data_IF_570183411148
#
_entry.id   IF_570183411148
#
_cell.length_a   1.000
_cell.length_b   1.000
_cell.length_c   1.000
_cell.angle_alpha   90.00
_cell.angle_beta   90.00
_cell.angle_gamma   90.00
#
_symmetry.space_group_name_H-M   'P 1'
#
loop_
_entity.id
_entity.type
_entity.pdbx_description
1 polymer ?
#
# COMPACT_ATOMS: atom_id res chain seq x y z
N UNK A 1 22.46 -19.06 -8.19
CA UNK A 1 23.35 -17.08 -8.51
C UNK A 1 23.42 -15.99 -7.71
N UNK A 2 24.25 -15.88 -8.09
CA UNK A 2 25.42 -14.78 -7.42
C UNK A 2 24.47 -12.98 -7.33
N UNK A 3 23.59 -12.77 -6.28
CA UNK A 3 23.63 -11.41 -6.38
C UNK A 3 24.26 -10.26 -5.93
N UNK A 4 25.58 -10.57 -5.09
CA UNK A 4 26.19 -9.95 -4.89
C UNK A 4 27.61 -10.25 -3.78
N UNK A 5 28.16 -9.50 -3.27
CA UNK A 5 28.73 -10.27 -2.30
C UNK A 5 29.49 -9.11 -0.93
N UNK A 6 29.66 -9.27 0.13
CA UNK A 6 30.20 -8.69 0.99
C UNK A 6 31.75 -8.10 0.68
N UNK A 7 31.89 -6.72 0.77
CA UNK A 7 33.18 -6.50 -0.03
C UNK A 7 33.39 -5.74 1.65
N UNK A 8 35.25 -5.32 1.91
CA UNK A 8 35.45 -4.85 3.07
C UNK A 8 36.10 -3.46 2.37
N UNK A 9 35.71 -2.28 3.22
CA UNK A 9 35.36 -0.68 2.84
C UNK A 9 37.12 -0.22 3.58
N UNK A 10 37.14 0.87 3.02
CA UNK A 10 38.15 1.61 3.58
C UNK A 10 37.97 2.02 4.73
N UNK A 11 36.99 1.79 5.30
CA UNK A 11 36.67 3.03 6.46
C UNK A 11 36.11 1.95 7.72
N UNK A 12 36.21 0.44 7.12
CA UNK A 12 36.46 -0.26 8.40
C UNK A 12 35.60 -1.22 8.44
N UNK A 13 34.15 -1.43 7.51
CA UNK A 13 33.17 -2.26 7.36
C UNK A 13 33.06 -3.04 6.61
N UNK A 14 32.31 -3.89 6.29
CA UNK A 14 31.87 -4.60 5.33
C UNK A 14 30.62 -3.98 4.29
N UNK A 15 30.58 -3.62 3.11
CA UNK A 15 28.96 -3.54 2.73
C UNK A 15 29.25 -4.26 1.66
N UNK A 16 27.97 -4.79 1.38
CA UNK A 16 27.45 -5.49 0.22
C UNK A 16 27.58 -4.83 -1.42
N UNK A 17 28.26 -5.58 -2.42
CA UNK A 17 28.65 -5.01 -3.69
C UNK A 17 27.70 -5.82 -4.75
N UNK A 18 26.28 -5.23 -4.95
CA UNK A 18 25.71 -6.27 -6.41
C UNK A 18 26.70 -6.58 -7.51
N UNK A 19 25.99 -7.44 -7.67
CA UNK A 19 26.61 -7.88 -9.05
C UNK A 19 26.46 -7.00 -10.22
N UNK A 20 26.31 -7.32 -11.60
CA UNK A 20 25.42 -6.89 -12.17
C UNK A 20 24.05 -7.15 -12.33
N UNK A 21 22.98 -6.58 -12.65
CA UNK A 21 21.84 -7.41 -12.74
C UNK A 21 20.97 -6.49 -14.04
N UNK A 22 19.86 -7.31 -14.66
CA UNK A 22 19.74 -8.56 -14.40
C UNK A 22 21.48 -10.13 -14.74
N UNK A 23 21.42 -10.77 -13.50
CA UNK A 23 22.39 -11.64 -13.85
C UNK A 23 23.12 -12.21 -15.41
N UNK A 24 24.08 -12.30 -15.96
CA UNK A 24 24.14 -13.10 -17.18
C UNK A 24 23.29 -14.39 -17.69
N UNK A 25 23.48 -14.81 -16.57
CA UNK A 25 22.62 -16.59 -16.37
C UNK A 25 21.48 -16.23 -16.23
N UNK A 26 20.21 -16.31 -17.05
CA UNK A 26 19.04 -16.41 -16.83
C UNK A 26 18.90 -16.72 -15.64
N UNK A 27 17.42 -16.00 -15.50
CA UNK A 27 16.77 -17.04 -14.18
C UNK A 27 16.21 -18.23 -13.90
N UNK A 28 16.88 -19.33 -13.60
CA UNK A 28 16.32 -20.33 -13.69
C UNK A 28 15.01 -20.76 -12.41
N UNK A 29 13.81 -21.09 -12.18
CA UNK A 29 13.11 -21.19 -11.70
C UNK A 29 12.57 -23.00 -11.39
N UNK A 30 12.32 -23.61 -10.50
CA UNK A 30 11.94 -24.46 -10.42
C UNK A 30 10.44 -24.30 -10.53
N UNK A 31 9.84 -25.90 -11.47
CA UNK A 31 8.36 -25.96 -12.09
C UNK A 31 7.01 -25.98 -10.92
N UNK A 32 7.60 -25.04 -9.53
CA UNK A 32 6.84 -24.89 -8.35
C UNK A 32 6.71 -23.47 -9.08
N UNK A 33 7.40 -22.91 -8.95
CA UNK A 33 7.53 -21.27 -9.09
C UNK A 33 6.76 -20.76 -10.44
N UNK A 34 6.33 -21.86 -11.37
CA UNK A 34 5.78 -21.86 -12.35
C UNK A 34 4.60 -21.91 -11.90
N UNK A 35 3.79 -23.13 -11.00
CA UNK A 35 2.18 -23.45 -11.08
C UNK A 35 2.10 -22.26 -9.66
N UNK A 36 2.94 -21.73 -8.81
CA UNK A 36 2.37 -20.69 -8.37
C UNK A 36 2.02 -19.11 -8.82
N UNK A 37 3.22 -19.02 -9.72
CA UNK A 37 3.01 -17.81 -11.06
C UNK A 37 1.49 -17.86 -11.65
N UNK A 38 1.05 -19.57 -12.09
CA UNK A 38 -0.12 -19.48 -13.05
C UNK A 38 -1.35 -19.15 -11.94
N UNK A 39 -1.10 -19.99 -10.87
CA UNK A 39 -2.34 -19.06 -9.51
C UNK A 39 -2.71 -18.22 -9.33
N UNK A 40 -1.41 -17.49 -9.19
CA UNK A 40 -1.26 -15.90 -8.41
C UNK A 40 -1.96 -14.94 -10.11
N UNK A 41 -1.50 -15.21 -11.27
CA UNK A 41 -2.39 -14.57 -12.43
C UNK A 41 -3.80 -15.15 -12.83
N UNK A 42 -4.03 -16.14 -12.47
CA UNK A 42 -5.20 -16.41 -12.60
C UNK A 42 -6.42 -15.76 -11.54
N UNK A 43 -5.74 -15.57 -10.08
CA UNK A 43 -6.27 -14.80 -9.23
C UNK A 43 -6.45 -13.55 -9.21
N UNK A 44 -5.39 -13.01 -10.11
CA UNK A 44 -5.53 -11.39 -10.48
C UNK A 44 -6.41 -10.81 -11.48
N UNK A 45 -6.36 -12.09 -12.80
CA UNK A 45 -7.33 -11.64 -13.78
C UNK A 45 -8.68 -12.02 -12.95
N UNK A 46 -8.80 -12.78 -12.21
CA UNK A 46 -10.27 -12.73 -11.07
C UNK A 46 -10.74 -11.70 -10.47
N UNK A 47 -9.53 -10.86 -9.98
CA UNK A 47 -9.44 -9.90 -9.24
C UNK A 47 -9.98 -8.62 -10.03
N UNK A 48 -9.36 -8.63 -11.33
CA UNK A 48 -9.26 -7.39 -11.93
C UNK A 48 -10.83 -7.61 -12.87
N UNK A 49 -11.53 -9.09 -13.73
CA UNK A 49 -12.66 -9.04 -13.81
C UNK A 49 -13.56 -8.41 -12.83
N UNK A 50 -13.70 -8.77 -11.33
CA UNK A 50 -14.62 -8.62 -10.30
C UNK A 50 -14.59 -6.99 -9.87
N UNK A 51 -13.85 -6.80 -10.24
CA UNK A 51 -12.87 -4.75 -9.88
C UNK A 51 -13.50 -4.02 -10.75
N UNK A 52 -14.15 -4.73 -11.97
CA UNK A 52 -14.27 -3.86 -12.79
C UNK A 52 -16.47 -3.64 -13.11
N UNK A 53 -16.96 -4.78 -11.74
CA UNK A 53 -18.04 -4.18 -11.98
C UNK A 53 -18.51 -3.97 -10.66
N UNK A 54 -17.34 -3.54 -9.98
CA UNK A 54 -18.00 -2.43 -8.64
C UNK A 54 -18.48 -1.22 -9.35
N UNK A 55 -19.74 -0.59 -9.36
CA UNK A 55 -19.67 0.44 -9.39
C UNK A 55 -19.19 1.93 -7.90
N UNK A 56 -18.41 2.81 -8.78
CA UNK A 56 -17.67 3.42 -8.42
C UNK A 56 -16.55 2.89 -7.66
N UNK A 57 -15.61 2.01 -8.77
CA UNK A 57 -14.52 1.61 -8.18
C UNK A 57 -13.26 2.13 -7.52
N UNK A 58 -13.48 3.59 -8.07
CA UNK A 58 -12.72 4.69 -7.14
C UNK A 58 -12.77 5.14 -5.77
N UNK A 59 -14.32 4.61 -5.21
CA UNK A 59 -14.42 4.52 -3.97
C UNK A 59 -13.64 3.69 -2.91
N UNK A 60 -13.58 2.27 -3.99
CA UNK A 60 -13.18 1.15 -2.87
C UNK A 60 -11.73 1.29 -3.00
N UNK A 61 -11.11 1.73 -4.10
CA UNK A 61 -9.38 1.66 -3.92
C UNK A 61 -9.08 2.85 -2.94
N UNK A 62 -9.81 3.68 -2.35
CA UNK A 62 -9.75 4.92 -1.53
C UNK A 62 -9.17 3.93 -0.20
N UNK A 63 -10.29 2.91 0.15
CA UNK A 63 -10.22 2.13 1.49
C UNK A 63 -8.70 1.22 1.05
N UNK A 64 -8.81 0.85 -0.13
CA UNK A 64 -7.77 -0.22 0.30
C UNK A 64 -5.96 0.60 0.06
N UNK A 65 -5.76 1.87 -0.61
CA UNK A 65 -5.07 2.75 -0.28
C UNK A 65 -4.27 2.88 1.23
N UNK A 66 -5.48 3.20 2.47
CA UNK A 66 -5.54 3.59 3.32
C UNK A 66 -5.06 1.95 4.37
N UNK A 67 -5.61 0.98 3.58
CA UNK A 67 -4.99 -0.54 4.19
C UNK A 67 -3.64 -0.69 4.02
N UNK A 68 -3.37 -0.20 2.40
CA UNK A 68 -1.86 -0.47 2.58
C UNK A 68 -0.72 0.80 3.29
N UNK A 69 -1.16 1.56 2.89
CA UNK A 69 -0.56 3.03 3.41
C UNK A 69 -0.10 2.78 5.51
N UNK A 70 -1.34 1.81 5.63
CA UNK A 70 -1.41 1.56 7.42
C UNK A 70 -0.46 0.38 7.64
N UNK A 71 -0.66 -0.97 7.27
CA UNK A 71 0.70 -1.80 6.99
C UNK A 71 1.67 -1.02 6.42
N UNK A 72 2.02 -0.69 5.59
CA UNK A 72 3.32 -0.67 4.99
C UNK A 72 4.25 0.42 6.13
N UNK A 73 3.60 1.40 6.95
CA UNK A 73 3.87 2.55 8.03
C UNK A 73 4.28 1.85 9.29
N UNK A 74 3.35 0.85 9.29
CA UNK A 74 3.82 0.02 10.47
C UNK A 74 4.51 -1.49 10.43
N UNK A 75 5.01 -1.74 9.28
CA UNK A 75 6.21 -2.55 9.01
C UNK A 75 7.32 -1.74 9.29
N UNK A 76 7.21 -0.01 9.35
CA UNK A 76 8.86 0.55 9.84
C UNK A 76 8.30 0.73 10.83
N UNK A 77 7.57 0.80 11.78
CA UNK A 77 7.52 1.26 13.18
C UNK A 77 6.03 2.07 13.75
N UNK A 78 5.55 2.53 12.87
CA UNK A 78 4.14 3.21 12.76
C UNK A 78 3.01 2.53 13.83
N UNK A 79 2.55 3.16 14.83
CA UNK A 79 1.92 2.33 15.58
C UNK A 79 0.20 2.88 15.01
N UNK A 80 -0.20 3.85 14.76
CA UNK A 80 -1.21 4.81 13.87
C UNK A 80 -1.84 3.19 13.15
N UNK A 81 -2.80 3.20 12.74
CA UNK A 81 -4.14 2.79 12.10
C UNK A 81 -4.44 3.11 11.52
N UNK A 82 -5.16 2.47 10.43
CA UNK A 82 -6.06 2.85 9.17
C UNK A 82 -6.79 3.93 9.59
N UNK A 83 -7.93 3.66 10.71
CA UNK A 83 -9.09 4.19 11.22
C UNK A 83 -8.58 5.89 12.04
N UNK A 84 -7.57 5.82 12.35
CA UNK A 84 -6.87 7.25 12.92
C UNK A 84 -6.73 8.17 11.58
N UNK A 85 -6.04 7.34 10.77
CA UNK A 85 -5.58 8.10 9.14
C UNK A 85 -7.24 8.58 8.80
N UNK A 86 -8.66 7.91 8.70
CA UNK A 86 -9.73 8.41 7.97
C UNK A 86 -9.61 9.12 9.02
N UNK A 87 -9.92 9.39 10.50
CA UNK A 87 -10.23 10.43 11.30
C UNK A 87 -9.79 11.37 11.25
N UNK A 88 -8.06 11.50 10.65
CA UNK A 88 -7.08 12.39 10.73
C UNK A 88 -7.90 13.48 9.47
N UNK A 89 -8.02 12.17 8.39
CA UNK A 89 -8.55 12.83 6.36
C UNK A 89 -10.32 13.72 7.39
N UNK A 90 -10.76 13.40 7.40
CA UNK A 90 -12.02 13.61 8.04
C UNK A 90 -12.01 15.13 8.95
N UNK A 91 -10.88 15.18 9.76
CA UNK A 91 -10.44 16.14 10.37
C UNK A 91 -11.80 16.23 11.77
N UNK A 92 -11.64 14.83 12.34
CA UNK A 92 -12.70 14.59 13.33
C UNK A 92 -11.78 14.52 14.55
N UNK A 93 -11.00 14.39 14.68
CA UNK A 93 -10.35 14.04 16.03
C UNK A 93 -9.02 14.76 16.06
N UNK A 94 -8.86 16.02 17.32
CA UNK A 94 -7.59 16.18 17.69
C UNK A 94 -6.26 15.75 18.49
N UNK A 95 -6.94 14.36 18.69
CA UNK A 95 -6.09 13.45 19.56
C UNK A 95 -5.29 12.52 19.22
N UNK A 96 -4.95 12.63 17.97
CA UNK A 96 -4.61 11.42 16.99
C UNK A 96 -3.41 11.18 17.57
N UNK A 97 -3.33 10.17 17.20
CA UNK A 97 -1.54 9.82 17.74
C UNK A 97 -0.66 10.61 16.77
N UNK A 98 0.13 10.87 17.12
CA UNK A 98 1.08 11.83 16.51
C UNK A 98 1.76 10.70 15.10
N UNK A 99 2.00 10.14 14.96
CA UNK A 99 2.29 9.18 13.71
C UNK A 99 1.49 8.56 12.43
N UNK A 100 0.82 9.52 12.63
CA UNK A 100 -0.78 9.06 11.71
C UNK A 100 0.21 9.66 10.73
N UNK A 101 0.75 11.12 10.50
CA UNK A 101 1.25 11.31 9.24
C UNK A 101 1.87 10.67 8.78
N UNK A 102 2.78 9.44 9.12
CA UNK A 102 3.76 8.49 8.13
C UNK A 102 2.45 7.78 7.44
N UNK A 103 1.12 7.65 7.79
CA UNK A 103 0.26 7.27 6.65
C UNK A 103 0.21 8.19 5.99
N UNK A 104 -0.24 8.97 6.11
CA UNK A 104 -1.32 10.48 5.52
C UNK A 104 -0.12 10.59 4.32
N UNK A 105 1.19 10.43 4.27
CA UNK A 105 2.13 10.95 3.78
C UNK A 105 2.13 9.59 2.55
N UNK A 106 2.06 8.75 3.10
CA UNK A 106 2.02 7.75 2.07
C UNK A 106 0.96 7.25 1.04
N UNK A 107 -0.69 7.53 1.57
CA UNK A 107 -1.79 7.67 0.92
C UNK A 107 -1.19 9.23 -0.26
N UNK A 108 -0.88 10.05 0.17
CA UNK A 108 -0.16 11.51 -0.38
C UNK A 108 0.36 10.87 -1.65
N UNK A 109 1.52 10.09 -1.57
CA UNK A 109 2.61 9.27 -1.98
C UNK A 109 1.73 8.47 -3.61
N UNK A 110 1.28 7.51 -2.90
CA UNK A 110 0.26 6.92 -3.65
C UNK A 110 -0.69 7.39 -4.74
N UNK A 111 -1.04 8.45 -4.02
CA UNK A 111 -2.06 8.98 -5.03
C UNK A 111 -1.70 9.96 -5.93
N UNK A 112 -0.21 10.29 -5.52
CA UNK A 112 0.76 11.16 -6.57
C UNK A 112 1.01 10.26 -7.73
N UNK A 113 1.76 8.83 -7.43
CA UNK A 113 1.75 8.00 -8.11
C UNK A 113 0.61 7.74 -9.51
N UNK A 114 -0.62 7.62 -8.55
CA UNK A 114 -1.40 7.37 -9.28
C UNK A 114 -2.00 8.36 -10.48
N UNK A 115 -1.60 9.60 -10.69
CA UNK A 115 -2.12 10.81 -11.20
C UNK A 115 -0.58 10.66 -12.28
N UNK A 116 0.41 10.30 -11.89
CA UNK A 116 1.90 10.51 -12.35
C UNK A 116 2.17 9.83 -13.46
N UNK A 117 2.08 8.52 -13.22
CA UNK A 117 2.04 7.13 -14.10
C UNK A 117 1.34 7.09 -15.08
N UNK A 118 0.49 7.86 -15.36
CA UNK A 118 -0.69 8.13 -16.84
C UNK A 118 -0.17 8.81 -17.90
N UNK A 119 1.42 9.51 -17.32
CA UNK A 119 1.84 10.62 -18.67
C UNK A 119 3.09 10.52 -18.04
N UNK A 120 4.08 9.60 -17.37
CA UNK A 120 5.13 9.67 -17.49
C UNK A 120 5.54 7.98 -16.94
N UNK A 121 7.16 7.95 -18.03
CA UNK A 121 7.35 6.64 -17.90
C UNK A 121 7.75 6.27 -16.46
N UNK A 122 7.83 4.93 -16.54
CA UNK A 122 8.44 4.31 -15.26
C UNK A 122 10.31 4.34 -15.20
N UNK A 123 10.17 5.07 -14.49
CA UNK A 123 12.15 5.27 -14.22
C UNK A 123 12.00 5.51 -12.73
N UNK A 124 13.53 5.95 -12.38
CA UNK A 124 13.81 6.08 -11.45
C UNK A 124 13.34 7.71 -10.85
N UNK A 125 13.47 8.80 -11.35
CA UNK A 125 13.00 10.10 -11.53
C UNK A 125 11.26 9.93 -10.92
N UNK A 126 10.77 9.02 -11.75
CA UNK A 126 9.17 8.43 -11.09
C UNK A 126 9.13 8.07 -9.52
N UNK A 127 10.40 6.98 -9.01
CA UNK A 127 10.16 6.37 -7.80
C UNK A 127 11.04 7.81 -6.55
N UNK A 128 11.65 8.85 -7.02
CA UNK A 128 12.38 10.09 -6.42
C UNK A 128 10.86 10.81 -6.09
N UNK A 129 10.41 11.01 -7.31
CA UNK A 129 9.01 12.12 -7.05
C UNK A 129 8.59 11.14 -5.87
N UNK A 130 7.54 9.91 -6.00
CA UNK A 130 7.16 9.20 -5.10
C UNK A 130 7.81 9.22 -3.37
N UNK A 131 9.19 9.22 -3.63
CA UNK A 131 9.85 9.56 -2.08
C UNK A 131 9.79 10.68 -1.58
N UNK A 132 10.06 11.57 -2.51
CA UNK A 132 9.96 13.29 -2.49
C UNK A 132 8.46 13.47 -1.52
N UNK A 133 6.94 12.93 -2.34
CA UNK A 133 5.87 13.05 -1.64
C UNK A 133 5.54 12.00 -0.27
N UNK A 134 5.78 10.83 -0.23
CA UNK A 134 6.63 10.19 1.46
C UNK A 134 6.96 10.72 1.84
N UNK A 135 8.02 11.88 1.74
CA UNK A 135 8.87 11.95 3.22
C UNK A 135 8.89 13.44 2.88
N UNK A 136 8.55 14.55 2.22
CA UNK A 136 8.33 15.86 2.69
C UNK A 136 7.36 16.40 3.62
N UNK A 137 7.64 16.88 4.43
CA UNK A 137 6.91 17.19 5.84
C UNK A 137 6.56 16.55 6.57
N UNK A 138 7.45 15.35 6.76
CA UNK A 138 7.20 13.52 7.31
C UNK A 138 7.75 14.00 8.96
N UNK A 139 7.19 13.87 10.06
CA UNK A 139 8.16 13.66 11.51
C UNK A 139 9.10 13.45 11.27
N UNK A 140 9.82 12.21 11.13
CA UNK A 140 10.82 11.98 11.66
C UNK A 140 11.91 12.23 10.46
N UNK A 141 12.28 13.17 9.39
CA UNK A 141 12.82 13.27 8.48
C UNK A 141 13.48 14.41 8.48
N UNK A 142 14.36 14.82 9.42
CA UNK A 142 15.15 15.76 10.03
C UNK A 142 16.65 15.36 9.15
N UNK A 143 17.28 14.87 8.34
CA UNK A 143 17.64 14.36 7.15
C UNK A 143 17.55 13.65 5.74
N UNK A 144 16.37 13.38 5.83
CA UNK A 144 15.51 12.54 4.66
C UNK A 144 15.97 12.50 3.39
N UNK A 145 16.83 14.20 3.28
CA UNK A 145 16.58 14.28 1.36
C UNK A 145 15.41 13.81 0.68
N UNK A 146 13.95 14.72 0.92
CA UNK A 146 12.95 14.35 0.00
C UNK A 146 13.53 14.06 -1.29
N UNK A 147 13.35 12.96 -2.14
CA UNK A 147 13.66 12.87 -3.76
C UNK A 147 15.01 13.04 -4.08
N UNK A 148 15.82 12.81 -3.38
CA UNK A 148 17.58 13.04 -3.46
C UNK A 148 18.08 11.02 -2.96
N UNK A 149 18.09 10.67 -3.83
CA UNK A 149 19.36 9.63 -3.80
C UNK A 149 20.49 10.31 -2.58
N UNK A 150 20.94 9.09 -1.38
CA UNK A 150 21.65 9.56 -0.86
C UNK A 150 22.67 9.63 -1.47
N UNK A 151 23.71 10.29 -0.45
CA UNK A 151 24.93 10.47 -0.77
C UNK A 151 26.44 10.49 0.26
N UNK A 152 25.34 9.54 1.15
CA UNK A 152 26.44 8.95 2.44
C UNK A 152 26.11 7.65 2.25
N UNK A 153 27.04 7.03 3.36
CA UNK A 153 26.80 5.66 3.67
C UNK A 153 25.50 5.81 4.73
N UNK A 154 24.43 4.66 4.14
CA UNK A 154 23.42 4.09 5.34
C UNK A 154 23.66 2.56 5.58
N UNK A 155 22.75 2.06 6.59
CA UNK A 155 23.31 1.12 7.18
C UNK A 155 21.70 0.33 7.59
N UNK A 156 21.55 -0.96 7.58
CA UNK A 156 20.32 -1.21 8.30
C UNK A 156 20.36 -2.17 9.33
N UNK A 157 19.60 -1.46 10.62
CA UNK A 157 19.72 -2.17 11.87
C UNK A 157 21.06 -2.09 12.76
N UNK A 158 21.43 -2.23 13.89
CA UNK A 158 22.89 -1.69 14.30
C UNK A 158 22.74 -0.24 14.81
N UNK A 159 24.11 0.34 15.42
CA UNK A 159 24.59 1.81 15.86
C UNK A 159 25.26 2.17 14.96
N UNK A 160 26.25 1.19 14.05
CA UNK A 160 27.06 1.50 12.84
C UNK A 160 27.00 0.54 11.79
N UNK A 161 27.77 0.83 11.14
CA UNK A 161 28.25 -0.13 9.68
C UNK A 161 28.64 -1.76 10.62
N UNK A 162 29.51 -1.92 11.50
CA UNK A 162 30.66 -2.54 11.91
C UNK A 162 29.57 -3.73 12.65
N UNK A 163 28.50 -3.06 13.06
CA UNK A 163 27.60 -4.07 13.60
C UNK A 163 26.25 -3.82 13.28
N UNK A 164 25.98 -3.44 11.73
CA UNK A 164 24.75 -3.58 11.65
C UNK A 164 24.38 -4.88 10.55
N UNK A 165 23.13 -4.87 10.66
CA UNK A 165 22.30 -6.10 10.45
C UNK A 165 22.77 -6.28 8.81
N UNK A 166 22.46 -5.19 7.94
CA UNK A 166 22.69 -4.95 6.61
C UNK A 166 23.56 -4.07 6.51
N UNK A 167 24.54 -3.60 5.38
CA UNK A 167 25.45 -2.68 5.08
C UNK A 167 24.75 -2.70 3.26
N UNK A 168 24.13 -1.45 2.99
CA UNK A 168 24.02 -1.54 1.59
C UNK A 168 25.41 -0.97 1.14
N UNK A 169 25.08 -0.96 -0.65
CA UNK A 169 26.37 -0.36 -1.61
C UNK A 169 26.56 0.56 -1.50
N UNK A 170 27.94 0.84 -1.18
CA UNK A 170 28.78 2.12 -1.24
C UNK A 170 28.21 2.78 -2.43
N UNK A 171 28.10 4.86 -1.98
CA UNK A 171 27.75 5.82 -3.17
C UNK A 171 27.78 5.35 -4.34
N UNK A 172 28.85 5.02 -4.57
CA UNK A 172 29.71 4.29 -6.50
C UNK A 172 28.84 3.19 -6.95
N UNK A 173 28.68 2.25 -6.15
CA UNK A 173 27.94 0.89 -6.61
C UNK A 173 26.33 1.08 -6.61
N UNK A 174 25.74 1.81 -5.74
CA UNK A 174 24.29 2.04 -5.45
C UNK A 174 23.91 2.70 -7.00
N UNK A 175 24.52 3.68 -7.59
CA UNK A 175 24.09 4.19 -9.09
C UNK A 175 24.19 3.45 -9.86
N UNK A 176 25.19 2.36 -10.06
CA UNK A 176 25.31 1.70 -11.54
C UNK A 176 24.55 0.47 -10.80
N UNK A 177 24.03 0.25 -9.23
CA UNK A 177 22.86 -0.74 -9.47
C UNK A 177 21.10 -0.33 -9.38
N UNK A 178 21.39 1.01 -9.16
CA UNK A 178 20.28 1.91 -10.22
C UNK A 178 19.89 1.93 -11.37
N UNK A 179 21.09 2.34 -11.75
CA UNK A 179 20.88 2.06 -13.71
C UNK A 179 20.39 0.58 -14.27
N UNK A 180 21.23 0.10 -13.59
CA UNK A 180 20.36 -1.99 -13.77
C UNK A 180 19.29 -1.96 -13.82
N UNK A 181 18.31 -1.85 -12.36
CA UNK A 181 17.50 -1.76 -11.87
C UNK A 181 16.49 -1.26 -12.80
N UNK A 182 17.06 0.22 -13.59
CA UNK A 182 15.99 1.03 -14.04
C UNK A 182 15.87 -0.02 -15.56
N UNK A 183 17.15 -0.21 -16.38
CA UNK A 183 16.98 -1.27 -17.10
C UNK A 183 16.60 -2.52 -17.43
N UNK A 184 16.55 -3.22 -16.23
CA UNK A 184 15.73 -4.31 -15.84
C UNK A 184 14.54 -3.80 -15.50
N UNK A 185 13.56 -3.16 -15.18
CA UNK A 185 12.36 -2.83 -14.95
C UNK A 185 12.16 -2.76 -16.24
N UNK A 186 12.06 -1.70 -17.41
CA UNK A 186 12.26 -1.50 -18.74
C UNK A 186 12.33 -2.71 -20.07
N UNK A 187 13.28 -3.22 -19.94
CA UNK A 187 13.42 -4.04 -20.72
C UNK A 187 12.18 -4.88 -21.18
N UNK A 188 12.40 -5.29 -22.32
CA UNK A 188 11.00 -6.52 -22.75
C UNK A 188 11.56 -7.31 -23.11
N UNK A 189 11.50 -8.33 -22.22
CA UNK A 189 12.22 -9.70 -21.75
C UNK A 189 11.42 -10.79 -21.44
N UNK A 190 11.54 -12.13 -20.76
CA UNK A 190 10.67 -13.20 -20.91
C UNK A 190 10.14 -13.47 -19.60
N UNK A 191 10.77 -13.01 -18.78
CA UNK A 191 10.88 -12.85 -17.15
C UNK A 191 8.93 -12.38 -17.01
N UNK A 192 8.55 -13.61 -16.20
CA UNK A 192 7.17 -13.25 -15.86
C UNK A 192 6.96 -12.05 -15.04
N UNK A 193 6.16 -11.56 -15.40
CA UNK A 193 5.86 -10.00 -14.69
C UNK A 193 5.70 -10.01 -13.20
N UNK A 194 5.21 -10.64 -12.79
CA UNK A 194 4.90 -11.15 -10.97
C UNK A 194 5.98 -11.56 -10.59
N UNK A 195 7.14 -12.83 -11.01
CA UNK A 195 8.71 -12.91 -10.69
C UNK A 195 9.34 -11.43 -10.78
N UNK A 196 8.97 -10.40 -12.18
CA UNK A 196 9.85 -9.30 -12.25
C UNK A 196 9.74 -8.57 -11.01
N UNK A 197 8.36 -7.92 -10.48
CA UNK A 197 8.18 -7.19 -9.67
C UNK A 197 8.62 -7.75 -8.67
N UNK A 198 8.59 -9.09 -7.84
CA UNK A 198 9.63 -9.39 -6.76
C UNK A 198 10.95 -9.03 -7.01
N UNK A 199 11.73 -9.64 -8.09
CA UNK A 199 12.98 -9.70 -8.21
C UNK A 199 13.30 -7.84 -8.25
N UNK A 200 12.68 -6.88 -8.55
CA UNK A 200 12.90 -5.07 -8.80
C UNK A 200 12.52 -5.27 -7.28
N UNK A 201 11.61 -5.47 -6.56
CA UNK A 201 11.61 -4.93 -5.34
C UNK A 201 12.57 -5.46 -4.38
N UNK A 202 12.72 -6.82 -4.32
CA UNK A 202 14.20 -7.31 -3.34
C UNK A 202 15.07 -6.69 -4.28
N UNK A 203 15.75 -6.47 -5.33
CA UNK A 203 16.52 -5.47 -5.47
C UNK A 203 17.06 -4.17 -5.18
N UNK A 204 15.42 -3.46 -5.52
CA UNK A 204 15.44 -2.19 -4.97
C UNK A 204 15.71 -1.92 -3.35
N UNK A 205 15.32 -3.03 -2.11
CA UNK A 205 15.62 -3.03 -1.07
C UNK A 205 17.20 -2.99 -0.73
N UNK A 206 17.83 -4.08 -1.58
CA UNK A 206 18.97 -4.61 -1.35
C UNK A 206 20.10 -2.91 -1.99
N UNK A 207 19.82 -2.19 -2.90
CA UNK A 207 20.59 -0.98 -3.49
C UNK A 207 20.41 0.26 -2.27
N UNK A 208 18.79 -0.09 -1.48
CA UNK A 208 18.92 0.75 -0.03
C UNK A 208 18.99 2.69 -0.39
N UNK A 209 18.29 3.07 -1.72
CA UNK A 209 19.09 4.73 -2.03
C UNK A 209 18.37 5.47 -1.86
N UNK A 210 17.97 5.67 -0.59
CA UNK A 210 17.22 6.75 -0.11
C UNK A 210 17.81 6.71 1.39
N UNK A 211 17.89 7.87 2.56
CA UNK A 211 18.23 7.63 3.79
C UNK A 211 17.33 7.02 4.72
N UNK A 212 16.16 7.57 4.33
CA UNK A 212 14.92 6.87 5.06
C UNK A 212 13.91 6.44 3.99
N UNK A 213 12.76 6.03 4.04
CA UNK A 213 11.48 5.54 2.92
C UNK A 213 11.48 4.62 1.75
N UNK A 214 12.66 3.79 2.07
CA UNK A 214 12.80 2.86 1.59
C UNK A 214 12.19 1.61 1.39
N UNK A 215 11.80 1.27 2.54
CA UNK A 215 10.40 0.08 2.17
C UNK A 215 9.39 0.49 1.83
N UNK A 216 8.78 1.66 2.48
CA UNK A 216 7.66 2.19 1.97
C UNK A 216 7.74 2.30 0.30
N UNK A 217 8.77 2.76 -0.44
CA UNK A 217 8.74 3.56 -1.63
C UNK A 217 9.03 2.04 -2.40
N UNK A 218 9.89 1.26 -1.82
CA UNK A 218 10.10 -0.58 -2.47
C UNK A 218 8.56 -0.76 -2.98
N UNK A 219 7.78 -1.04 -1.76
CA UNK A 219 6.60 -1.63 -1.96
C UNK A 219 5.72 -1.09 -2.92
N UNK A 220 5.21 -0.08 -2.85
CA UNK A 220 4.62 1.11 -4.01
C UNK A 220 5.40 1.05 -5.22
N UNK A 221 7.01 0.33 -5.68
CA UNK A 221 7.22 0.58 -6.75
C UNK A 221 6.17 -1.27 -6.89
N UNK A 222 6.64 -1.85 -6.37
CA UNK A 222 5.22 -3.57 -6.44
C UNK A 222 4.49 -3.05 -7.09
N UNK A 223 3.10 -2.56 -6.81
CA UNK A 223 2.30 -2.09 -6.65
C UNK A 223 1.82 -0.94 -8.43
N UNK A 224 2.89 -0.14 -8.86
CA UNK A 224 3.09 0.66 -9.81
C UNK A 224 3.95 0.25 -10.92
N UNK A 225 4.99 -0.84 -10.87
CA UNK A 225 4.83 -1.59 -11.91
C UNK A 225 3.94 -2.88 -12.40
N UNK A 226 3.27 -3.49 -11.50
CA UNK A 226 1.93 -4.49 -11.72
C UNK A 226 0.91 -3.91 -12.53
N UNK A 227 0.73 -2.26 -12.20
CA UNK A 227 -0.58 -1.56 -12.49
C UNK A 227 0.48 -0.76 -14.37
N UNK A 228 2.09 -0.72 -14.54
CA UNK A 228 2.15 -0.20 -15.64
C UNK A 228 2.17 -1.65 -16.80
N UNK A 229 3.09 -2.98 -15.82
CA UNK A 229 2.51 -4.19 -16.76
C UNK A 229 0.92 -3.99 -17.22
N UNK A 230 -0.07 -3.45 -16.85
CA UNK A 230 -1.17 -3.72 -17.15
C UNK A 230 -1.96 -5.43 -16.54
N UNK A 231 -1.25 -5.97 -15.64
CA UNK A 231 -1.85 -7.23 -14.89
C UNK A 231 -2.88 -6.52 -14.68
N UNK A 232 -3.57 -5.92 -13.35
CA UNK A 232 -4.57 -5.07 -13.25
C UNK A 232 -4.72 -3.67 -13.72
N UNK A 233 -5.97 -3.20 -14.18
CA UNK A 233 -6.80 -1.86 -14.87
C UNK A 233 -6.79 -1.27 -13.69
N UNK A 234 -6.61 -1.52 -12.44
CA UNK A 234 -6.54 -0.34 -11.12
C UNK A 234 -5.49 -0.99 -10.07
N UNK A 235 -4.78 -0.14 -8.82
CA UNK A 235 -3.49 -0.72 -8.66
C UNK A 235 -4.32 -1.02 -7.37
N UNK A 236 -4.94 -2.37 -7.14
CA UNK A 236 -5.68 -2.96 -5.95
C UNK A 236 -5.34 -3.92 -5.32
N UNK A 237 -4.20 -4.69 -6.05
CA UNK A 237 -3.31 -5.25 -4.77
C UNK A 237 -2.06 -4.72 -4.56
N UNK A 238 -1.93 -4.39 -3.18
CA UNK A 238 -1.53 -4.43 -1.95
C UNK A 238 -0.56 -5.04 -1.06
N UNK A 239 0.70 -5.56 -1.04
CA UNK A 239 1.35 -6.52 -0.42
C UNK A 239 1.87 -6.38 0.83
N UNK A 240 1.53 -5.07 1.62
CA UNK A 240 2.10 -4.68 2.76
C UNK A 240 1.57 -5.22 3.82
N UNK A 241 0.36 -5.83 3.71
CA UNK A 241 -0.65 -6.14 4.75
C UNK A 241 -0.07 -7.81 4.87
N UNK A 242 0.33 -8.63 3.93
CA UNK A 242 0.79 -9.93 3.92
C UNK A 242 2.45 -9.63 4.74
N UNK A 243 3.08 -8.82 3.94
CA UNK A 243 4.37 -8.37 4.55
C UNK A 243 4.32 -8.07 5.89
N UNK A 244 3.66 -7.47 6.59
CA UNK A 244 3.03 -7.24 8.08
C UNK A 244 2.53 -8.49 8.85
N UNK A 245 1.71 -9.19 8.45
CA UNK A 245 1.58 -10.60 9.15
C UNK A 245 3.05 -11.28 8.92
N UNK A 246 3.75 -11.33 7.99
CA UNK A 246 5.00 -12.29 7.69
C UNK A 246 6.69 -11.36 8.08
N UNK A 247 6.39 -10.17 8.86
CA UNK A 247 7.56 -9.68 8.65
C UNK A 247 8.63 -10.01 9.29
N UNK A 248 8.82 -10.86 10.12
CA UNK A 248 10.13 -12.24 10.16
C UNK A 248 10.21 -12.50 9.08
N UNK A 249 9.47 -13.37 8.23
CA UNK A 249 9.80 -14.12 7.43
C UNK A 249 10.30 -13.04 5.90
N UNK A 250 9.55 -12.29 6.51
CA UNK A 250 9.51 -11.04 4.78
C UNK A 250 11.55 -10.39 4.46
N UNK A 251 11.89 -10.11 5.97
CA UNK A 251 13.12 -9.96 6.50
C UNK A 251 14.05 -10.80 5.84
N UNK A 252 14.04 -12.30 6.37
CA UNK A 252 14.43 -13.56 6.20
C UNK A 252 14.60 -13.63 4.78
N UNK A 253 13.85 -13.73 4.09
CA UNK A 253 13.66 -13.93 2.61
C UNK A 253 14.74 -12.84 2.00
N UNK A 254 14.73 -11.75 2.32
CA UNK A 254 15.24 -10.48 1.34
C UNK A 254 17.15 -10.87 1.85
N UNK A 255 17.32 -11.46 3.22
CA UNK A 255 18.50 -11.72 3.64
C UNK A 255 18.95 -13.05 2.96
N UNK A 256 18.26 -13.74 2.59
CA UNK A 256 18.61 -15.10 1.67
C UNK A 256 18.89 -14.66 0.23
N UNK A 257 17.75 -14.18 -0.51
CA UNK A 257 18.17 -13.18 -1.20
C UNK A 257 19.72 -12.58 -1.81
N UNK A 258 19.72 -11.82 -0.85
CA UNK A 258 21.55 -11.55 -0.39
C UNK A 258 22.21 -12.60 -0.81
N UNK A 259 22.03 -13.46 -0.65
CA UNK A 259 23.02 -14.79 -0.25
C UNK A 259 22.43 -15.74 -1.44
N UNK A 260 22.00 -15.81 -2.49
CA UNK A 260 21.84 -16.15 -3.51
C UNK A 260 20.65 -16.59 -3.70
N UNK A 261 19.86 -17.02 -3.09
CA UNK A 261 18.60 -18.06 -2.30
C UNK A 261 17.29 -17.10 -3.23
N UNK A 262 17.39 -16.65 -4.54
CA UNK A 262 15.87 -16.00 -5.42
C UNK A 262 15.06 -16.44 -5.31
N UNK A 263 15.07 -18.03 -5.39
CA UNK A 263 13.89 -18.93 -5.21
C UNK A 263 12.70 -19.42 -4.00
N UNK A 264 13.19 -19.23 -2.88
CA UNK A 264 12.26 -19.05 -1.74
C UNK A 264 12.14 -17.50 -1.50
N UNK A 265 12.78 -16.59 -2.18
CA UNK A 265 12.34 -14.87 -2.03
C UNK A 265 11.18 -15.08 -3.09
N UNK A 266 11.17 -15.48 -3.89
CA UNK A 266 9.94 -15.26 -5.52
C UNK A 266 9.05 -16.01 -4.87
N UNK A 267 8.95 -17.33 -4.28
CA UNK A 267 7.94 -18.14 -3.41
C UNK A 267 7.31 -17.37 -2.76
N UNK A 268 7.96 -17.07 -1.59
CA UNK A 268 7.39 -15.67 -0.48
C UNK A 268 6.10 -15.15 -1.66
N UNK A 269 7.37 -14.40 -2.21
CA UNK A 269 6.13 -12.99 -3.11
C UNK A 269 5.31 -13.84 -3.22
N UNK A 270 5.31 -14.55 -4.40
CA UNK A 270 4.21 -15.16 -5.02
C UNK A 270 3.21 -15.35 -3.72
N UNK A 271 3.50 -16.76 -2.89
CA UNK A 271 2.02 -16.74 -2.00
C UNK A 271 1.48 -15.20 -1.35
N UNK A 272 1.80 -14.16 -1.19
CA UNK A 272 1.54 -12.88 -0.77
C UNK A 272 0.62 -12.74 -1.68
N UNK A 273 1.20 -12.71 -2.90
CA UNK A 273 0.56 -12.24 -4.60
C UNK A 273 -0.87 -12.76 -4.14
N UNK A 274 -0.45 -14.31 -3.92
CA UNK A 274 -2.19 -15.19 -4.03
C UNK A 274 -2.77 -15.08 -3.07
N UNK A 275 -2.57 -14.75 -1.65
CA UNK A 275 -3.44 -14.60 -0.16
C UNK A 275 -4.27 -13.10 -0.59
N UNK A 276 -3.15 -12.45 -1.06
CA UNK A 276 -3.95 -11.06 -0.44
C UNK A 276 -4.92 -10.47 -1.96
N UNK A 277 -4.36 -11.81 -3.13
CA UNK A 277 -5.63 -11.18 -4.12
C UNK A 277 -7.01 -11.91 -3.82
N UNK A 278 -6.77 -13.41 -3.04
CA UNK A 278 -8.21 -13.87 -2.36
C UNK A 278 -9.12 -13.32 -1.45
N UNK A 279 -7.61 -12.26 -0.66
CA UNK A 279 -8.85 -11.42 0.33
C UNK A 279 -9.14 -10.36 -0.37
N UNK A 280 -8.82 -9.82 -1.41
CA UNK A 280 -8.94 -8.57 -2.29
C UNK A 280 -10.75 -8.63 -2.61
N UNK A 281 -10.58 -10.23 -3.36
CA UNK A 281 -11.75 -11.36 -4.11
C UNK A 281 -12.79 -10.94 -3.18
N UNK A 282 -12.50 -11.49 -2.07
CA UNK A 282 -13.65 -11.98 -1.02
C UNK A 282 -14.02 -10.65 -0.44
N UNK A 283 -13.75 -9.69 -0.02
CA UNK A 283 -13.78 -7.56 0.38
C UNK A 283 -14.69 -7.57 -0.66
N UNK A 284 -14.55 -7.21 -2.04
CA UNK A 284 -15.02 -6.95 -3.24
C UNK A 284 -16.68 -7.54 -3.07
N UNK A 285 -16.95 -8.98 -2.91
CA UNK A 285 -18.22 -10.19 -2.60
C UNK A 285 -18.68 -9.43 -2.00
N UNK A 286 -18.16 -9.27 0.01
CA UNK A 286 -18.60 -8.46 0.69
C UNK A 286 -19.30 -7.25 0.58
N UNK A 287 -18.48 -6.52 0.28
CA UNK A 287 -19.01 -5.23 -0.21
C UNK A 287 -19.98 -5.14 -1.07
N UNK A 288 -19.95 -5.51 -2.26
CA UNK A 288 -21.07 -5.70 -2.86
C UNK A 288 -22.18 -6.17 -2.58
N UNK A 289 -22.09 -7.12 -1.85
CA UNK A 289 -23.74 -7.60 -0.50
C UNK A 289 -24.01 -6.66 0.74
N UNK A 290 -23.00 -6.21 0.56
CA UNK A 290 -23.35 -4.87 1.80
C UNK A 290 -24.13 -3.96 1.34
N UNK A 291 -23.45 -3.20 0.10
CA UNK A 291 -24.35 -2.24 -1.09
C UNK A 291 -25.73 -3.05 -1.20
N UNK A 292 -25.88 -4.17 -2.03
CA UNK A 292 -27.10 -4.34 -2.67
C UNK A 292 -28.14 -4.03 -1.34
N UNK A 293 -27.59 -4.89 0.15
CA UNK A 293 -28.51 -4.92 1.16
C UNK A 293 -28.68 -3.66 1.86
N UNK A 294 -27.96 -2.51 1.89
CA UNK A 294 -28.16 -1.51 2.41
C UNK A 294 -29.10 -0.64 1.39
N UNK A 295 -29.24 -0.66 0.23
CA UNK A 295 -30.21 0.07 -0.81
C UNK A 295 -31.14 -0.32 -1.07
N UNK A 296 -31.71 -1.60 -0.60
CA UNK A 296 -32.52 -2.29 -0.42
C UNK A 296 -33.75 -1.61 0.84
N UNK A 297 -32.98 -1.31 1.81
CA UNK A 297 -33.30 -0.11 2.94
C UNK A 297 -33.73 0.86 2.63
N UNK A 298 -32.45 1.88 2.01
CA UNK A 298 -32.91 2.72 1.36
C UNK A 298 -34.40 2.71 0.26
N UNK A 299 -34.28 1.95 -0.79
CA UNK A 299 -35.45 1.87 -1.27
C UNK A 299 -36.68 1.51 -0.68
N UNK A 300 -37.14 1.28 0.67
CA UNK A 300 -38.30 1.08 1.71
C UNK A 300 -38.22 2.18 2.47
N UNK A 301 -37.33 3.25 2.18
CA UNK A 301 -38.07 4.74 2.68
C UNK A 301 -39.15 5.28 2.02
N UNK A 302 -39.45 6.26 2.19
CA UNK A 302 -40.46 7.47 1.52
C UNK A 302 -39.39 7.88 0.53
N UNK A 303 -40.22 8.25 -0.63
CA UNK A 303 -39.36 8.88 -1.48
C UNK A 303 -38.79 9.66 -1.29
N UNK A 304 -38.69 10.88 -0.58
CA UNK A 304 -37.92 12.06 -0.75
C UNK A 304 -37.12 11.60 0.68
N UNK A 305 -36.97 10.80 1.37
CA UNK A 305 -36.08 9.72 2.18
C UNK A 305 -35.04 8.86 1.77
N UNK A 306 -35.37 8.45 0.62
CA UNK A 306 -35.15 7.68 -0.57
C UNK A 306 -33.95 8.72 -1.22
N UNK A 307 -34.05 9.68 -1.97
CA UNK A 307 -33.86 10.80 -2.39
C UNK A 307 -32.65 10.77 -2.25
N UNK A 308 -32.23 11.60 -0.91
CA UNK A 308 -31.43 12.21 -0.16
C UNK A 308 -30.79 11.62 0.65
N UNK A 309 -31.10 10.06 0.71
CA UNK A 309 -30.07 8.89 1.38
C UNK A 309 -29.19 8.37 0.00
N UNK A 310 -29.98 8.40 -1.16
CA UNK A 310 -28.36 7.63 -2.22
C UNK A 310 -27.55 8.91 -2.03
N UNK A 311 -27.71 9.75 -2.24
CA UNK A 311 -26.68 11.35 -2.45
C UNK A 311 -25.50 10.74 -1.26
N UNK A 312 -25.79 10.06 -0.16
CA UNK A 312 -24.78 9.94 0.69
C UNK A 312 -24.23 8.47 1.03
N UNK A 313 -25.32 7.21 0.19
CA UNK A 313 -24.42 6.43 0.72
C UNK A 313 -23.15 5.99 -0.11
N UNK A 314 -23.16 6.62 -1.75
CA UNK A 314 -21.52 6.20 -2.11
C UNK A 314 -20.48 7.26 -1.50
N UNK A 315 -20.95 8.08 -1.16
CA UNK A 315 -19.83 8.80 -0.17
C UNK A 315 -19.14 8.16 0.86
N UNK A 316 -20.18 7.65 1.87
CA UNK A 316 -19.68 7.02 2.82
C UNK A 316 -18.60 5.79 2.43
N UNK A 317 -18.67 5.05 1.30
CA UNK A 317 -17.62 4.35 0.52
C UNK A 317 -16.01 4.87 0.52
N UNK A 318 -16.00 6.27 0.09
CA UNK A 318 -15.01 7.05 0.40
C UNK A 318 -14.22 7.65 1.71
N UNK A 319 -15.56 7.55 2.80
CA UNK A 319 -15.17 8.42 3.75
C UNK A 319 -16.27 7.96 4.55
N UNK A 320 -15.78 6.67 5.41
CA UNK A 320 -17.50 5.88 6.40
C UNK A 320 -17.16 6.37 7.80
N UNK A 321 -16.08 6.96 8.02
CA UNK A 321 -16.48 8.37 9.24
C UNK A 321 -16.87 9.60 9.13
N UNK A 322 -18.46 10.11 9.48
CA UNK A 322 -18.76 11.23 9.20
C UNK A 322 -19.34 12.43 10.02
N UNK A 323 -19.47 13.25 10.34
CA UNK A 323 -20.46 14.47 10.91
C UNK A 323 -21.15 15.22 10.09
N UNK A 324 -21.60 15.42 11.14
CA UNK A 324 -23.20 16.40 10.21
C UNK A 324 -22.38 17.65 9.14
N UNK A 325 -21.49 18.18 9.34
CA UNK A 325 -20.52 19.23 8.52
C UNK A 325 -20.06 18.53 7.08
N UNK A 326 -19.78 17.30 7.69
CA UNK A 326 -19.49 16.33 5.95
C UNK A 326 -20.51 15.82 5.07
N UNK A 327 -21.70 15.53 5.90
CA UNK A 327 -22.87 15.73 5.15
C UNK A 327 -23.45 16.96 4.54
N UNK A 328 -23.26 18.21 5.45
CA UNK A 328 -23.85 19.33 4.35
C UNK A 328 -22.36 19.48 3.45
N UNK A 329 -21.48 19.52 3.37
CA UNK A 329 -20.29 19.48 2.45
C UNK A 329 -20.73 18.47 1.05
N UNK A 330 -21.35 17.27 1.48
CA UNK A 330 -21.53 16.76 -0.05
C UNK A 330 -22.74 16.63 -0.52
N UNK A 331 -23.71 17.30 0.46
CA UNK A 331 -25.56 17.59 -0.21
C UNK A 331 -26.13 18.31 -0.52
N UNK A 332 -25.20 19.95 0.26
CA UNK A 332 -25.57 20.85 0.25
C UNK A 332 -27.09 21.61 1.15
N UNK A 333 -27.39 19.99 2.39
CA UNK A 333 -28.18 20.78 2.92
C UNK A 333 -28.25 21.26 4.57
N UNK A 334 -29.14 22.12 4.66
CA UNK A 334 -28.97 22.99 6.17
C UNK A 334 -28.58 21.90 6.82
N UNK A 335 -27.92 22.37 7.94
CA UNK A 335 -27.75 21.65 9.41
C UNK A 335 -28.54 20.42 9.68
N UNK A 336 -29.60 20.72 10.15
CA UNK A 336 -31.06 20.27 10.70
C UNK A 336 -31.14 19.06 9.07
N UNK A 337 -31.36 19.34 8.16
CA UNK A 337 -31.17 18.21 7.07
C UNK A 337 -30.39 17.44 6.91
N UNK A 338 -29.13 17.70 7.32
CA UNK A 338 -28.14 16.85 6.94
C UNK A 338 -28.14 15.86 8.35
N UNK A 339 -28.57 16.33 9.59
CA UNK A 339 -28.46 15.62 10.85
C UNK A 339 -29.98 14.52 10.43
N UNK A 340 -30.86 15.12 10.06
CA UNK A 340 -31.97 14.39 9.57
C UNK A 340 -31.75 12.96 8.58
N UNK A 341 -30.52 13.15 7.38
CA UNK A 341 -30.30 12.06 6.81
C UNK A 341 -29.50 11.05 7.85
N UNK A 342 -28.44 11.46 8.90
CA UNK A 342 -27.48 10.78 9.81
C UNK A 342 -28.48 10.03 10.65
N UNK A 343 -29.66 10.85 11.33
CA UNK A 343 -30.57 9.87 12.04
C UNK A 343 -31.04 8.27 11.60
N UNK A 344 -31.62 8.94 10.26
CA UNK A 344 -32.29 7.80 9.24
C UNK A 344 -31.34 6.55 9.36
N UNK A 345 -30.09 7.46 9.15
CA UNK A 345 -28.81 6.21 8.50
C UNK A 345 -28.49 5.23 9.44
N UNK A 346 -28.56 6.02 11.02
CA UNK A 346 -28.51 5.39 12.28
C UNK A 346 -29.64 4.26 12.81
N UNK A 347 -30.77 4.94 12.35
CA UNK A 347 -32.42 3.60 12.44
C UNK A 347 -32.27 2.96 11.32
N UNK A 348 -31.86 2.97 10.50
CA UNK A 348 -31.89 1.65 9.18
C UNK A 348 -30.32 0.79 9.40
N UNK A 349 -29.60 1.48 10.73
CA UNK A 349 -28.55 0.33 10.66
C UNK A 349 -27.40 0.67 9.65
N UNK A 350 -27.58 1.28 9.26
CA UNK A 350 -26.01 2.11 8.01
C UNK A 350 -25.13 2.07 8.92
N UNK A 351 -25.53 3.80 9.26
CA UNK A 351 -24.21 4.10 9.85
C UNK A 351 -24.55 4.05 12.01
N UNK A 352 -23.68 4.13 12.52
CA UNK A 352 -23.69 4.10 14.33
C UNK A 352 -22.84 5.08 15.09
N UNK A 353 -23.53 5.86 15.79
CA UNK A 353 -22.57 6.69 16.55
C UNK A 353 -21.47 5.87 17.36
N UNK A 354 -20.22 6.83 16.96
CA UNK A 354 -18.91 6.16 16.75
C UNK A 354 -18.57 6.69 19.05
N UNK A 355 -19.44 7.81 19.13
CA UNK A 355 -18.94 8.28 20.67
C UNK A 355 -20.01 8.62 21.27
N UNK A 356 -20.63 7.47 21.40
CA UNK A 356 -22.35 7.63 22.49
C UNK A 356 -22.06 8.69 23.57
N UNK A 357 -20.80 8.93 24.10
CA UNK A 357 -20.62 9.55 25.42
C UNK A 357 -20.59 11.47 24.92
N UNK A 358 -19.90 11.45 23.86
CA UNK A 358 -19.78 12.63 23.38
C UNK A 358 -21.54 13.66 22.92
N UNK A 359 -21.63 15.00 23.63
CA UNK A 359 -22.86 15.70 23.56
C UNK A 359 -22.96 16.64 22.52
N UNK A 360 -21.42 16.65 21.61
CA UNK A 360 -21.06 18.28 21.04
C UNK A 360 -20.25 17.09 20.10
N UNK A 361 -20.06 17.56 19.01
CA UNK A 361 -19.11 17.35 17.67
C UNK A 361 -19.47 15.73 17.54
N UNK A 362 -20.36 15.46 17.32
CA UNK A 362 -20.54 13.78 17.11
C UNK A 362 -20.34 13.45 15.68
N UNK A 363 -19.60 11.84 16.14
CA UNK A 363 -19.12 11.61 14.47
C UNK A 363 -19.49 9.90 14.25
N UNK A 364 -20.16 9.72 13.63
CA UNK A 364 -21.03 8.62 12.89
C UNK A 364 -20.07 7.68 11.75
N UNK A 365 -20.29 6.67 12.57
CA UNK A 365 -19.35 5.74 11.33
C UNK A 365 -20.47 4.34 10.76
N UNK A 366 -20.09 4.19 9.29
CA UNK A 366 -20.39 2.59 8.73
C UNK A 366 -19.50 1.95 9.29
N UNK A 367 -19.94 0.80 9.95
CA UNK A 367 -18.60 0.48 10.75
C UNK A 367 -18.83 -1.28 9.81
N UNK A 368 -20.01 -1.27 9.62
CA UNK A 368 -19.96 -2.65 8.79
C UNK A 368 -19.15 -2.82 7.73
N UNK A 369 -18.80 -1.53 7.05
CA UNK A 369 -17.88 -1.29 5.76
C UNK A 369 -16.66 -1.36 6.02
N UNK A 370 -16.11 -0.79 6.98
CA UNK A 370 -14.78 -0.53 7.83
C UNK A 370 -14.44 -1.87 8.10
N UNK A 371 -15.50 -2.58 8.44
CA UNK A 371 -15.21 -4.00 9.18
C UNK A 371 -14.89 -4.80 8.48
N UNK A 372 -15.29 -4.99 6.96
CA UNK A 372 -14.40 -5.35 6.07
C UNK A 372 -13.28 -5.87 5.71
N UNK A 373 -12.48 -4.41 5.65
CA UNK A 373 -11.14 -4.42 5.78
C UNK A 373 -10.40 -4.88 7.31
N UNK A 374 -10.79 -4.42 8.65
CA UNK A 374 -10.39 -5.17 9.48
C UNK A 374 -10.53 -5.94 10.26
N UNK A 375 -11.75 -6.94 9.81
CA UNK A 375 -12.02 -8.29 10.73
C UNK A 375 -10.89 -9.73 10.00
N UNK A 376 -10.55 -9.15 8.62
CA UNK A 376 -8.95 -10.21 8.49
C UNK A 376 -7.94 -10.17 9.45
N UNK A 377 -8.03 -8.89 10.41
CA UNK A 377 -6.83 -8.98 11.68
C UNK A 377 -7.32 -9.90 12.45
N UNK A 378 -8.93 -9.91 12.49
CA UNK A 378 -9.37 -10.51 13.75
C UNK A 378 -9.04 -12.16 13.89
N UNK A 379 -9.19 -12.32 12.34
CA UNK A 379 -9.58 -13.95 12.37
C UNK A 379 -8.60 -15.00 12.23
N UNK A 380 -7.38 -14.42 12.92
CA UNK A 380 -5.88 -15.46 12.99
C UNK A 380 -5.50 -15.33 13.94
#
# INVERSE_FOLDING_TARGET
>A
MKIGELQQQKEGFKAFIPAPFPPKDDFEFSHIIGKKNDTAVRLLGKLDGITQLLPDMDFFLFMYIRKDAASSSQIEGTKATMIEAIEAEAKLDTDLPEDVDDILHYIKALNYGLKRLKDFPFVLRFLRELHKELMEGARKTHFADPGGFRKTQNWIGGTRPDNAFFVPPPVSEMNRALDDLEKFINVNDNILPLVKAGLAHAQFETIHPFLDGNGRTGRMLITFYLWKEQLLEKPVLFLSSYFKRHQKIYYDRLNKYHEGDVETWIEFFLEGVEEIAREAISTVLTITKLREKDMMKIQSLSKRASESAVLVLPQLYKMPIVNVAKIQEWTGFTRAGAQNVIDRFVDIGILRDRDPQKTYDKSYIYQKYVDVFTDYEKNK
#
